data_IF_153589670759
#
_entry.id   IF_153589670759
#
_cell.length_a   1.000
_cell.length_b   1.000
_cell.length_c   1.000
_cell.angle_alpha   90.00
_cell.angle_beta   90.00
_cell.angle_gamma   90.00
#
_symmetry.space_group_name_H-M   'P 1'
#
loop_
_entity.id
_entity.type
_entity.pdbx_description
1 polymer ?
#
# COMPACT_ATOMS: atom_id res chain seq x y z
N UNK A 1 23.69 -30.72 -13.05
CA UNK A 1 24.07 -30.07 -14.17
C UNK A 1 24.17 -28.14 -13.96
N UNK A 2 25.04 -27.53 -13.27
CA UNK A 2 25.63 -26.33 -12.65
C UNK A 2 25.48 -25.09 -14.06
N UNK A 3 24.61 -24.77 -14.10
CA UNK A 3 24.62 -23.75 -15.16
C UNK A 3 25.50 -22.42 -14.93
N UNK A 4 26.77 -22.63 -14.69
CA UNK A 4 27.58 -21.46 -14.15
C UNK A 4 27.11 -20.53 -15.36
N UNK A 5 26.38 -19.33 -15.73
CA UNK A 5 25.85 -18.40 -16.87
C UNK A 5 27.06 -17.50 -16.02
N UNK A 6 27.46 -17.42 -17.08
CA UNK A 6 28.98 -16.36 -16.81
C UNK A 6 28.63 -15.05 -16.33
N UNK A 7 28.69 -14.33 -15.41
CA UNK A 7 28.15 -13.03 -14.83
C UNK A 7 28.67 -12.26 -15.78
N UNK A 8 28.05 -11.57 -16.82
CA UNK A 8 28.14 -10.35 -17.78
C UNK A 8 28.34 -9.05 -16.56
N UNK A 9 29.47 -8.65 -16.76
CA UNK A 9 29.93 -7.39 -15.57
C UNK A 9 29.28 -6.18 -15.05
N UNK A 10 28.10 -6.48 -15.01
CA UNK A 10 27.05 -5.93 -14.33
C UNK A 10 27.14 -5.36 -13.09
N UNK A 11 27.02 -4.28 -12.73
CA UNK A 11 27.48 -3.90 -11.35
C UNK A 11 26.59 -4.98 -10.33
N UNK A 12 27.07 -4.93 -8.69
CA UNK A 12 26.63 -5.33 -7.55
C UNK A 12 24.63 -4.81 -7.63
N UNK A 13 23.97 -5.61 -7.23
CA UNK A 13 22.89 -5.40 -6.75
C UNK A 13 22.51 -4.08 -5.81
N UNK A 14 23.43 -4.28 -4.78
CA UNK A 14 23.46 -3.74 -3.51
C UNK A 14 23.56 -2.16 -3.96
N UNK A 15 24.60 -2.57 -4.63
CA UNK A 15 25.83 -1.17 -5.67
C UNK A 15 24.60 -0.26 -6.21
N UNK A 16 23.72 -0.55 -6.60
CA UNK A 16 22.45 -0.16 -7.62
C UNK A 16 22.04 0.53 -6.53
N UNK A 17 20.88 -0.60 -5.49
CA UNK A 17 20.20 0.02 -4.61
C UNK A 17 20.71 0.89 -3.79
N UNK A 18 21.95 1.25 -3.92
CA UNK A 18 22.63 2.15 -3.17
C UNK A 18 22.24 3.54 -3.36
N UNK A 19 22.86 3.45 -5.00
CA UNK A 19 22.49 4.78 -5.61
C UNK A 19 21.36 4.82 -5.79
N UNK A 20 20.20 4.37 -5.81
CA UNK A 20 19.13 4.21 -6.14
C UNK A 20 18.39 5.07 -4.64
N UNK A 21 18.83 4.76 -3.84
CA UNK A 21 18.80 5.39 -2.41
C UNK A 21 18.96 6.74 -2.22
N UNK A 22 20.28 6.83 -2.32
CA UNK A 22 20.90 8.04 -2.54
C UNK A 22 20.49 9.36 -3.47
N UNK A 23 20.18 8.79 -4.60
CA UNK A 23 19.34 9.50 -5.81
C UNK A 23 17.74 9.76 -5.05
N UNK A 24 17.23 8.94 -4.67
CA UNK A 24 15.79 9.23 -3.86
C UNK A 24 15.59 10.46 -2.50
N UNK A 25 16.88 10.20 -1.60
CA UNK A 25 17.12 11.37 -1.00
C UNK A 25 17.62 12.63 -1.24
N UNK A 26 17.92 12.47 -2.60
CA UNK A 26 18.47 14.22 -3.57
C UNK A 26 17.26 14.42 -3.96
N UNK A 27 16.21 13.66 -4.39
CA UNK A 27 14.86 13.95 -5.01
C UNK A 27 14.14 14.66 -3.86
N UNK A 28 14.00 14.17 -3.16
CA UNK A 28 13.25 14.74 -1.83
C UNK A 28 13.62 15.48 -1.49
N UNK A 29 15.27 15.97 -0.92
CA UNK A 29 16.13 17.21 -0.47
C UNK A 29 15.79 18.80 -1.78
N UNK A 30 15.96 18.17 -3.06
CA UNK A 30 15.68 18.89 -3.71
C UNK A 30 14.42 19.87 -4.30
N UNK A 31 13.24 18.57 -3.98
CA UNK A 31 12.38 19.06 -4.42
C UNK A 31 11.75 19.88 -3.25
N UNK A 32 11.99 19.82 -1.73
CA UNK A 32 11.59 20.42 -0.77
C UNK A 32 11.65 22.05 -1.17
N UNK A 33 12.35 22.80 -1.71
CA UNK A 33 13.11 23.67 -2.14
C UNK A 33 11.55 24.35 -3.61
N UNK A 34 10.67 23.20 -4.04
CA UNK A 34 10.06 23.44 -4.62
C UNK A 34 8.20 23.02 -4.47
N UNK A 35 8.03 23.85 -3.52
CA UNK A 35 6.72 22.41 -2.83
C UNK A 35 5.61 23.21 -3.64
N UNK A 36 5.66 24.11 -4.44
CA UNK A 36 4.64 24.89 -5.69
C UNK A 36 4.62 23.93 -6.50
N UNK A 37 5.45 23.42 -7.03
CA UNK A 37 5.54 22.21 -8.44
C UNK A 37 4.97 21.20 -8.23
N UNK A 38 4.31 20.35 -9.35
CA UNK A 38 3.68 19.36 -9.23
C UNK A 38 4.55 17.61 -8.92
N UNK A 39 5.29 18.33 -7.84
CA UNK A 39 6.36 17.20 -7.30
C UNK A 39 5.88 17.74 -5.57
N UNK A 40 4.39 17.06 -5.31
CA UNK A 40 3.94 17.02 -3.31
C UNK A 40 4.32 15.92 -3.32
N UNK A 41 4.71 14.31 -3.77
CA UNK A 41 5.02 13.70 -3.84
C UNK A 41 6.41 13.24 -2.89
N UNK A 42 7.18 14.35 -3.45
CA UNK A 42 8.18 14.33 -3.22
C UNK A 42 8.96 15.63 -2.09
N UNK A 43 7.91 16.48 -2.33
CA UNK A 43 8.16 17.86 -1.43
C UNK A 43 7.41 17.80 -0.20
N UNK A 44 6.87 17.03 0.38
CA UNK A 44 6.34 16.61 1.51
C UNK A 44 7.82 17.24 2.55
N UNK A 45 8.92 17.37 2.70
CA UNK A 45 9.88 18.31 2.97
C UNK A 45 9.65 19.63 3.48
N UNK A 46 9.22 19.87 2.36
CA UNK A 46 8.98 21.84 2.06
C UNK A 46 8.37 22.60 3.37
N UNK A 47 7.69 21.78 3.73
CA UNK A 47 6.42 22.46 4.48
C UNK A 47 7.34 22.29 5.96
N UNK A 48 8.75 21.93 5.78
CA UNK A 48 8.89 21.46 7.07
C UNK A 48 10.59 22.63 7.51
N UNK A 49 10.75 22.95 8.53
CA UNK A 49 11.88 24.31 8.48
C UNK A 49 13.15 23.92 7.87
N UNK A 50 13.82 24.66 7.29
CA UNK A 50 14.50 24.42 6.05
C UNK A 50 15.83 23.34 6.71
N UNK A 51 16.28 23.37 8.45
CA UNK A 51 17.27 22.17 8.72
C UNK A 51 17.07 20.84 8.54
N UNK A 52 15.56 20.87 8.37
CA UNK A 52 15.06 19.27 8.87
C UNK A 52 15.21 18.34 7.61
N UNK A 53 14.38 19.12 6.33
CA UNK A 53 15.33 17.96 5.18
C UNK A 53 16.87 18.10 4.87
N UNK A 54 17.74 19.27 5.48
CA UNK A 54 18.93 19.06 5.82
C UNK A 54 19.68 17.76 6.54
N UNK A 55 18.97 17.84 7.68
CA UNK A 55 19.16 16.80 9.18
C UNK A 55 18.70 15.17 8.14
N UNK A 56 17.51 15.07 7.26
CA UNK A 56 17.25 14.08 6.95
C UNK A 56 17.80 13.49 6.23
N UNK A 57 18.45 14.39 5.00
CA UNK A 57 19.60 13.99 4.16
C UNK A 57 20.38 13.24 4.50
N UNK A 58 21.39 14.44 5.80
CA UNK A 58 22.52 13.76 6.20
C UNK A 58 22.12 12.54 7.07
N UNK A 59 21.04 12.25 7.86
CA UNK A 59 20.82 11.15 8.27
C UNK A 59 20.74 10.13 7.43
N UNK A 60 19.97 10.15 6.01
CA UNK A 60 20.29 9.12 4.97
C UNK A 60 21.31 8.32 4.47
N UNK A 61 22.32 9.44 4.25
CA UNK A 61 23.60 9.34 3.62
C UNK A 61 24.58 8.24 4.67
N UNK A 62 24.13 8.87 6.08
CA UNK A 62 24.83 8.46 7.04
C UNK A 62 24.55 6.62 7.23
N UNK A 63 22.96 6.52 6.71
CA UNK A 63 22.75 5.06 6.99
C UNK A 63 23.14 4.46 5.89
N UNK A 64 23.40 5.10 4.80
CA UNK A 64 24.32 4.22 3.47
C UNK A 64 25.46 4.09 4.16
N UNK A 65 26.48 5.09 4.68
CA UNK A 65 27.37 4.80 4.70
C UNK A 65 27.79 3.81 5.77
N UNK A 66 27.08 3.60 7.08
CA UNK A 66 26.76 2.64 8.01
C UNK A 66 26.70 1.28 7.46
N UNK A 67 25.50 1.15 6.61
CA UNK A 67 25.28 -0.52 5.69
C UNK A 67 26.62 -0.87 5.13
N UNK A 68 27.38 0.12 4.48
CA UNK A 68 28.11 -0.16 3.45
C UNK A 68 29.55 -0.61 4.33
N UNK A 69 29.73 0.01 5.38
CA UNK A 69 30.78 -0.09 6.49
C UNK A 69 30.89 -1.89 6.90
N UNK A 70 29.13 -2.31 7.60
CA UNK A 70 29.43 -3.12 8.28
C UNK A 70 28.91 -4.63 7.55
N UNK A 71 28.45 -4.34 6.05
CA UNK A 71 28.65 -5.10 4.93
C UNK A 71 29.83 -5.56 4.90
N UNK A 72 30.83 -4.67 4.67
CA UNK A 72 31.96 -5.24 4.33
C UNK A 72 32.44 -6.19 5.53
N UNK A 73 32.62 -5.87 6.76
CA UNK A 73 32.86 -6.74 7.91
C UNK A 73 31.82 -7.99 8.34
N UNK A 74 31.05 -7.82 7.38
CA UNK A 74 30.12 -9.78 7.94
C UNK A 74 30.22 -10.73 6.73
N UNK A 75 31.41 -10.16 5.86
CA UNK A 75 31.97 -11.13 4.41
C UNK A 75 31.62 -12.43 5.32
N UNK A 76 32.90 -12.33 6.65
CA UNK A 76 33.09 -13.98 7.06
C UNK A 76 32.79 -14.45 8.20
N UNK A 77 31.90 -15.25 7.97
CA UNK A 77 30.96 -15.87 8.94
C UNK A 77 29.32 -16.16 8.30
N UNK A 78 28.71 -17.59 7.55
CA UNK A 78 27.98 -17.96 7.24
C UNK A 78 27.06 -18.46 8.62
N UNK A 79 25.57 -17.63 9.10
CA UNK A 79 25.21 -18.65 9.79
C UNK A 79 23.57 -18.98 9.46
N UNK A 80 24.06 -20.04 9.61
CA UNK A 80 22.51 -20.53 8.79
C UNK A 80 21.28 -20.25 9.59
N UNK A 81 20.15 -21.03 9.61
CA UNK A 81 18.82 -20.50 10.61
C UNK A 81 18.90 -21.36 11.55
N UNK A 82 19.46 -20.41 12.51
CA UNK A 82 19.47 -20.89 14.12
C UNK A 82 18.57 -20.84 14.81
N UNK A 83 18.10 -21.66 15.67
CA UNK A 83 16.72 -21.05 16.48
C UNK A 83 17.15 -20.20 17.43
N UNK A 84 18.09 -19.54 17.54
CA UNK A 84 18.56 -18.39 18.14
C UNK A 84 17.34 -16.91 17.39
N UNK A 85 17.50 -17.20 16.27
CA UNK A 85 17.03 -16.23 15.04
C UNK A 85 15.21 -15.81 15.72
N UNK A 86 14.79 -17.22 16.07
CA UNK A 86 13.49 -16.64 16.59
C UNK A 86 13.30 -16.01 18.01
N UNK A 87 13.83 -16.04 18.85
CA UNK A 87 13.82 -15.05 19.82
C UNK A 87 14.34 -13.93 19.67
N UNK A 88 15.24 -13.57 18.97
CA UNK A 88 15.88 -12.23 18.61
C UNK A 88 14.76 -11.86 17.75
N UNK A 89 14.15 -12.27 16.78
CA UNK A 89 13.14 -11.56 15.88
C UNK A 89 11.70 -10.92 16.95
N UNK A 90 11.55 -12.02 17.65
CA UNK A 90 10.23 -11.36 18.47
C UNK A 90 10.74 -10.33 19.25
N UNK A 91 11.83 -10.26 19.86
CA UNK A 91 12.67 -9.11 20.45
C UNK A 91 12.45 -7.70 19.86
N UNK A 92 13.35 -7.73 18.65
CA UNK A 92 13.58 -6.87 17.80
C UNK A 92 12.04 -6.37 17.47
N UNK A 93 11.06 -7.39 17.07
CA UNK A 93 9.81 -7.00 16.23
C UNK A 93 8.97 -6.24 17.47
N UNK A 94 9.06 -7.09 18.67
CA UNK A 94 8.42 -6.21 19.45
C UNK A 94 8.83 -4.40 20.23
N UNK A 95 10.08 -4.38 19.77
CA UNK A 95 10.73 -3.04 19.93
C UNK A 95 9.96 -2.41 18.62
N UNK A 96 10.15 -2.79 17.64
CA UNK A 96 10.02 -1.67 16.23
C UNK A 96 8.38 -1.32 16.55
N UNK A 97 7.53 -2.32 16.60
CA UNK A 97 6.10 -2.47 17.38
C UNK A 97 5.78 -1.45 18.21
N UNK A 98 6.66 -1.59 19.51
CA UNK A 98 6.37 -0.23 20.79
C UNK A 98 7.07 1.05 19.82
N UNK A 99 7.70 1.18 19.36
CA UNK A 99 8.21 2.69 18.81
C UNK A 99 7.84 2.75 17.70
N UNK A 100 7.44 2.30 16.80
CA UNK A 100 6.13 2.78 16.03
C UNK A 100 4.79 3.24 17.01
N UNK A 101 4.54 2.32 17.69
CA UNK A 101 3.50 2.45 18.40
C UNK A 101 3.35 4.10 19.26
N UNK A 102 4.68 4.62 19.58
CA UNK A 102 5.08 5.90 20.28
C UNK A 102 5.45 6.25 19.80
N UNK A 103 6.07 6.15 18.36
CA UNK A 103 5.71 7.63 16.93
C UNK A 103 4.37 8.05 16.76
N UNK A 104 3.13 6.90 16.71
CA UNK A 104 1.79 7.40 15.52
C UNK A 104 1.04 8.10 17.08
N UNK A 105 1.09 7.56 18.15
CA UNK A 105 0.98 8.41 19.30
C UNK A 105 1.52 10.03 19.65
N UNK A 106 2.75 9.99 19.23
CA UNK A 106 2.93 11.47 19.95
C UNK A 106 3.51 12.12 19.13
N UNK A 107 3.31 12.00 17.68
CA UNK A 107 3.32 12.41 16.14
C UNK A 107 1.78 12.51 15.76
N UNK A 108 0.75 12.37 16.33
CA UNK A 108 -0.06 12.67 15.80
C UNK A 108 -0.77 13.68 15.48
N UNK A 109 -1.15 13.70 13.97
CA UNK A 109 -1.93 15.22 13.71
C UNK A 109 -2.20 15.98 14.62
N UNK A 110 -2.29 17.24 14.61
CA UNK A 110 -2.71 18.37 15.22
C UNK A 110 -3.54 19.41 14.25
N UNK A 111 -3.55 19.27 12.50
CA UNK A 111 -4.38 20.13 11.96
C UNK A 111 -4.96 18.78 10.94
N UNK A 112 -6.05 19.59 10.44
CA UNK A 112 -7.44 18.56 9.85
C UNK A 112 -7.06 18.88 8.22
N UNK A 113 -6.69 20.42 7.92
CA UNK A 113 -6.60 20.82 6.23
C UNK A 113 -6.27 19.91 5.39
N UNK A 114 -5.78 18.66 5.41
CA UNK A 114 -5.57 17.69 4.17
C UNK A 114 -7.34 16.98 4.38
N UNK A 115 -6.96 16.65 3.16
CA UNK A 115 -8.68 15.88 2.47
C UNK A 115 -10.28 16.80 3.08
N UNK A 116 -10.90 15.97 4.27
CA UNK A 116 -12.18 16.36 4.20
C UNK A 116 -12.49 16.64 6.12
N UNK A 117 -11.04 16.00 6.58
CA UNK A 117 -10.87 16.12 7.70
C UNK A 117 -12.22 16.87 8.85
N UNK A 118 -11.83 18.18 8.85
CA UNK A 118 -12.77 19.37 9.38
C UNK A 118 -14.32 19.03 8.95
N UNK A 119 -14.53 18.51 8.21
CA UNK A 119 -16.22 18.58 7.31
C UNK A 119 -16.66 16.92 8.07
N UNK A 120 -15.78 16.00 7.93
CA UNK A 120 -15.74 14.55 8.79
C UNK A 120 -15.77 14.91 10.43
N UNK A 121 -15.22 15.79 11.20
CA UNK A 121 -15.29 15.75 12.59
C UNK A 121 -16.55 16.31 12.30
N UNK A 122 -17.26 17.64 12.13
CA UNK A 122 -18.58 18.17 11.94
C UNK A 122 -19.56 17.09 11.70
N UNK A 123 -19.07 16.04 10.88
CA UNK A 123 -20.52 15.43 10.71
C UNK A 123 -20.75 14.44 11.74
N UNK A 124 -19.69 14.12 12.25
CA UNK A 124 -19.16 12.82 13.02
C UNK A 124 -19.67 13.62 14.34
N UNK A 125 -19.73 15.06 14.93
CA UNK A 125 -20.40 15.56 16.14
C UNK A 125 -21.63 15.79 15.71
N UNK A 126 -22.33 15.71 14.66
CA UNK A 126 -23.93 15.27 15.06
C UNK A 126 -24.72 14.53 15.77
N UNK A 127 -25.84 14.57 16.55
CA UNK A 127 -26.59 13.90 17.12
C UNK A 127 -26.88 12.58 16.49
N UNK A 128 -27.23 12.58 14.96
CA UNK A 128 -27.56 11.28 13.49
C UNK A 128 -26.28 11.33 12.13
N UNK A 129 -25.17 11.46 12.82
CA UNK A 129 -24.09 11.83 11.81
C UNK A 129 -24.56 11.02 10.66
N UNK A 130 -24.07 10.73 9.51
CA UNK A 130 -24.55 10.72 7.88
C UNK A 130 -23.37 9.59 7.70
N UNK A 131 -23.74 8.19 7.93
CA UNK A 131 -22.76 6.51 7.51
C UNK A 131 -23.21 6.84 5.87
N UNK A 132 -22.11 7.27 5.31
CA UNK A 132 -22.00 6.90 3.52
C UNK A 132 -21.76 5.37 3.41
N UNK A 133 -22.97 4.87 2.77
CA UNK A 133 -22.99 3.69 1.98
C UNK A 133 -21.67 2.72 2.19
N UNK A 134 -21.17 3.87 1.34
CA UNK A 134 -19.60 3.25 0.70
C UNK A 134 -18.25 2.89 1.39
N UNK A 135 -19.03 3.80 3.06
CA UNK A 135 -17.97 3.53 4.42
C UNK A 135 -18.76 2.83 5.72
N UNK A 136 -19.22 1.87 5.46
CA UNK A 136 -20.67 1.92 6.20
C UNK A 136 -19.63 1.54 7.36
N UNK A 137 -18.71 0.21 7.42
CA UNK A 137 -18.03 -0.31 8.53
C UNK A 137 -17.11 0.70 9.40
N UNK A 138 -16.20 1.67 8.93
CA UNK A 138 -15.39 2.25 9.16
C UNK A 138 -16.50 3.33 9.89
N UNK A 139 -17.98 3.54 9.48
CA UNK A 139 -18.68 5.18 10.16
C UNK A 139 -18.72 4.37 11.00
N UNK A 140 -19.80 2.71 11.43
CA UNK A 140 -20.40 2.32 12.46
C UNK A 140 -18.82 2.65 13.95
N UNK A 141 -17.66 2.21 13.29
CA UNK A 141 -16.55 2.18 14.23
C UNK A 141 -16.77 3.52 14.76
N UNK A 142 -16.60 4.35 13.99
CA UNK A 142 -16.55 5.61 14.73
C UNK A 142 -17.21 6.25 15.40
N UNK A 143 -18.81 5.71 15.22
CA UNK A 143 -20.02 6.08 16.12
C UNK A 143 -19.92 5.28 17.04
N UNK A 144 -19.67 3.98 17.68
CA UNK A 144 -19.83 3.28 18.32
C UNK A 144 -18.43 4.44 19.01
N UNK A 145 -17.25 4.33 18.76
CA UNK A 145 -16.22 4.56 19.45
C UNK A 145 -16.50 5.93 19.91
N UNK A 146 -17.24 7.10 19.56
CA UNK A 146 -17.48 8.47 19.96
C UNK A 146 -18.72 8.17 21.14
N UNK A 147 -19.33 7.34 20.79
CA UNK A 147 -20.52 7.45 21.90
C UNK A 147 -19.95 6.16 22.96
N UNK A 148 -18.69 5.65 22.90
CA UNK A 148 -18.21 5.16 24.12
C UNK A 148 -17.04 6.18 25.13
N UNK A 149 -16.54 7.10 24.25
CA UNK A 149 -15.63 8.20 25.09
C UNK A 149 -16.70 9.12 25.44
N UNK A 150 -17.88 9.56 25.05
CA UNK A 150 -19.04 10.58 25.72
C UNK A 150 -17.89 11.76 25.76
N UNK A 151 -19.29 12.72 26.53
CA UNK A 151 -18.11 14.09 26.53
C UNK A 151 -18.77 15.29 25.52
N UNK A 152 -18.13 16.08 24.98
CA UNK A 152 -18.72 16.85 24.12
C UNK A 152 -18.12 16.36 23.09
N UNK A 153 -19.59 16.80 21.86
CA UNK A 153 -19.67 16.53 20.91
C UNK A 153 -18.61 16.32 19.52
N UNK A 154 -17.53 17.66 19.46
CA UNK A 154 -16.61 17.55 18.83
C UNK A 154 -15.18 16.98 19.15
N UNK A 155 -14.79 17.40 20.26
CA UNK A 155 -14.03 16.43 21.37
C UNK A 155 -13.80 15.14 21.34
N UNK A 156 -14.60 14.39 21.58
CA UNK A 156 -15.38 13.10 21.45
C UNK A 156 -15.33 12.76 19.87
N UNK A 157 -15.30 13.38 18.74
CA UNK A 157 -15.56 13.00 17.10
C UNK A 157 -14.10 13.21 17.02
N UNK A 158 -13.45 14.24 17.88
CA UNK A 158 -11.85 14.13 17.05
C UNK A 158 -10.74 12.97 18.06
N UNK A 159 -11.11 12.94 19.03
CA UNK A 159 -10.79 11.26 19.89
C UNK A 159 -11.19 9.91 19.61
N UNK A 160 -12.66 10.25 18.91
CA UNK A 160 -12.77 8.79 18.47
C UNK A 160 -11.61 8.75 16.96
N UNK A 161 -11.53 9.43 16.16
CA UNK A 161 -10.94 9.51 14.72
C UNK A 161 -9.29 8.91 15.02
N UNK A 162 -9.05 9.76 16.59
CA UNK A 162 -7.78 9.54 16.43
C UNK A 162 -7.34 7.95 17.36
N UNK A 163 -8.62 7.92 18.05
CA UNK A 163 -8.24 6.16 18.59
C UNK A 163 -8.17 5.74 17.97
N UNK A 164 -9.12 5.16 16.67
CA UNK A 164 -9.75 4.56 15.42
C UNK A 164 -7.90 4.39 15.20
N UNK A 165 -7.69 5.39 14.25
CA UNK A 165 -6.70 5.56 13.56
C UNK A 165 -5.35 5.14 14.19
N UNK A 166 -5.18 5.15 15.53
CA UNK A 166 -3.67 4.58 16.20
C UNK A 166 -4.06 3.10 16.05
N UNK A 167 -5.22 2.72 16.93
CA UNK A 167 -5.60 1.31 17.38
C UNK A 167 -5.40 0.62 15.91
N UNK A 168 -5.80 0.72 14.70
CA UNK A 168 -5.44 0.34 13.42
C UNK A 168 -4.47 -0.03 13.36
N UNK A 169 -3.76 2.00 13.51
CA UNK A 169 -1.96 1.27 13.11
C UNK A 169 -1.01 -0.20 14.52
N UNK A 170 -1.43 0.03 15.07
CA UNK A 170 -1.24 -0.80 16.25
C UNK A 170 -1.42 -2.15 15.61
N UNK A 171 -2.50 -2.44 15.57
CA UNK A 171 -2.93 -4.00 14.65
C UNK A 171 -2.35 -4.10 13.39
N UNK A 172 -2.42 -3.34 12.53
CA UNK A 172 -1.34 -3.26 11.57
C UNK A 172 -0.40 -3.52 11.85
N UNK A 173 0.41 -2.90 12.84
CA UNK A 173 2.02 -3.72 13.10
C UNK A 173 2.61 -4.76 13.67
N UNK A 174 0.93 -5.15 14.72
CA UNK A 174 1.24 -6.72 14.93
C UNK A 174 0.61 -7.20 13.70
N UNK A 175 -0.03 -7.58 12.89
CA UNK A 175 -0.10 -8.12 11.63
C UNK A 175 1.05 -8.01 11.01
N UNK A 176 1.74 -7.00 10.79
CA UNK A 176 3.14 -7.17 9.78
C UNK A 176 4.14 -7.52 10.80
N UNK A 177 4.17 -7.86 11.64
CA UNK A 177 5.66 -8.70 12.39
C UNK A 177 4.89 -10.18 12.63
N UNK A 178 4.08 -10.25 12.91
CA UNK A 178 3.50 -12.02 12.60
C UNK A 178 3.25 -12.52 11.46
N UNK A 179 2.92 -11.90 10.29
CA UNK A 179 2.99 -12.08 9.31
C UNK A 179 4.52 -12.21 8.53
N UNK A 180 5.46 -11.38 8.90
CA UNK A 180 7.14 -11.46 8.24
C UNK A 180 7.67 -12.32 9.04
N UNK A 181 6.96 -12.94 10.16
CA UNK A 181 7.85 -13.92 11.30
C UNK A 181 7.64 -15.27 10.78
N UNK A 182 6.31 -15.64 9.77
CA UNK A 182 5.12 -16.62 9.39
C UNK A 182 6.40 -16.79 8.13
N UNK A 183 6.50 -15.99 6.96
CA UNK A 183 6.62 -15.84 5.56
C UNK A 183 8.07 -16.17 5.23
N UNK A 184 8.81 -15.35 6.42
CA UNK A 184 10.14 -15.76 5.77
C UNK A 184 11.14 -16.33 7.27
N UNK A 185 12.26 -17.01 6.89
CA UNK A 185 13.09 -18.02 7.26
C UNK A 185 14.34 -17.08 8.35
N UNK A 186 14.55 -16.18 7.41
CA UNK A 186 15.87 -15.27 7.87
C UNK A 186 15.40 -14.34 8.63
N UNK A 187 15.66 -13.85 10.01
CA UNK A 187 16.05 -12.79 10.55
C UNK A 187 16.04 -11.21 10.04
N UNK A 188 16.73 -11.37 9.04
CA UNK A 188 17.09 -10.11 8.38
C UNK A 188 15.89 -9.71 6.96
N UNK A 189 15.55 -11.16 6.60
CA UNK A 189 14.41 -10.87 5.67
C UNK A 189 12.75 -10.28 6.62
N UNK A 190 12.90 -11.17 7.89
CA UNK A 190 11.54 -10.66 8.42
C UNK A 190 11.71 -9.56 9.39
N UNK A 191 12.95 -8.66 9.33
CA UNK A 191 12.73 -7.47 9.49
C UNK A 191 12.70 -6.70 8.59
N UNK A 192 13.40 -6.28 7.26
CA UNK A 192 12.96 -5.87 6.29
C UNK A 192 11.65 -5.85 5.66
N UNK A 193 11.13 -6.88 5.44
CA UNK A 193 9.09 -6.94 5.37
C UNK A 193 8.53 -6.02 6.29
N UNK A 194 8.76 -6.66 7.95
CA UNK A 194 8.81 -5.59 8.83
C UNK A 194 8.35 -3.91 8.86
N UNK A 195 10.14 -3.35 8.24
CA UNK A 195 10.13 -2.23 8.50
C UNK A 195 9.83 -1.73 6.86
N UNK A 196 9.89 -2.58 6.13
CA UNK A 196 9.29 -1.90 4.67
C UNK A 196 7.77 -1.94 5.11
N UNK A 197 6.67 -2.81 5.54
CA UNK A 197 5.54 -2.62 5.83
C UNK A 197 5.28 -1.29 6.39
N UNK A 198 6.29 -0.97 7.56
CA UNK A 198 5.55 -0.32 8.64
C UNK A 198 5.64 1.27 8.14
N UNK A 199 6.82 1.42 7.41
CA UNK A 199 7.48 2.81 6.83
C UNK A 199 6.92 3.06 5.52
N UNK A 200 5.95 2.80 5.13
CA UNK A 200 5.28 3.23 3.70
C UNK A 200 4.74 4.64 4.00
N UNK A 201 4.28 5.28 2.69
CA UNK A 201 3.70 6.86 2.86
C UNK A 201 1.81 6.56 3.45
N UNK A 202 1.00 5.51 3.46
CA UNK A 202 -0.10 5.18 4.10
C UNK A 202 0.26 5.08 5.17
N UNK A 203 1.35 4.75 6.26
CA UNK A 203 1.70 4.66 7.64
C UNK A 203 1.33 6.44 8.18
N UNK A 204 1.38 7.18 7.94
CA UNK A 204 0.64 8.73 7.60
C UNK A 204 -1.00 8.27 8.23
N UNK A 205 -1.91 7.54 7.84
CA UNK A 205 -3.17 7.48 8.33
C UNK A 205 -3.08 6.70 9.56
N UNK A 206 -2.19 6.42 10.47
CA UNK A 206 -2.29 5.97 11.58
C UNK A 206 -1.71 6.60 12.63
N UNK A 207 -1.30 8.28 12.32
CA UNK A 207 -1.01 9.65 13.24
C UNK A 207 -1.76 10.02 13.26
N UNK A 208 -3.45 9.62 14.27
CA UNK A 208 -4.49 10.01 14.32
C UNK A 208 -5.31 10.95 13.42
N UNK A 209 -4.71 10.64 11.74
CA UNK A 209 -5.49 11.26 10.80
C UNK A 209 -7.05 10.68 10.98
N UNK A 210 -7.76 12.06 10.30
CA UNK A 210 -9.13 11.85 10.66
C UNK A 210 -9.37 11.78 9.58
N UNK A 211 -9.86 10.82 9.19
CA UNK A 211 -10.47 10.05 7.86
C UNK A 211 -10.62 8.49 7.91
N UNK A 212 -11.64 7.74 7.27
CA UNK A 212 -12.25 6.50 7.52
C UNK A 212 -11.68 4.87 6.89
N UNK A 213 -10.52 5.31 6.42
CA UNK A 213 -9.84 4.48 5.80
C UNK A 213 -8.30 3.88 6.57
N UNK A 214 -8.35 3.91 7.65
CA UNK A 214 -7.40 2.96 8.57
C UNK A 214 -7.77 2.14 8.64
N UNK A 215 -9.06 1.52 9.28
CA UNK A 215 -9.31 0.14 9.38
C UNK A 215 -9.22 -0.72 8.21
N UNK A 216 -9.71 0.08 7.23
CA UNK A 216 -9.51 -0.66 5.60
C UNK A 216 -7.95 -1.22 5.54
N UNK A 217 -7.11 -0.39 5.90
CA UNK A 217 -5.16 -0.94 5.32
C UNK A 217 -5.39 -1.79 6.51
N UNK A 218 -5.88 -1.87 7.29
CA UNK A 218 -5.13 -3.27 8.33
C UNK A 218 -5.91 -4.50 7.48
N UNK A 219 -7.58 -4.17 7.27
CA UNK A 219 -7.83 -5.81 6.51
C UNK A 219 -7.00 -5.98 4.85
N UNK A 220 -6.67 -4.84 4.42
CA UNK A 220 -5.90 -4.86 3.13
C UNK A 220 -4.57 -5.87 3.23
N UNK A 221 -3.81 -5.22 4.30
CA UNK A 221 -2.57 -6.28 5.30
C UNK A 221 -2.88 -7.67 5.45
N UNK A 222 -4.52 -7.66 6.30
CA UNK A 222 -4.17 -8.75 6.57
C UNK A 222 -4.55 -9.92 5.42
N UNK A 223 -5.32 -9.46 4.44
CA UNK A 223 -5.70 -10.10 3.14
C UNK A 223 -4.87 -10.64 2.45
N UNK A 224 -3.37 -9.99 2.22
CA UNK A 224 -2.28 -9.86 1.83
C UNK A 224 -1.46 -11.26 2.52
N UNK A 225 -1.50 -10.95 3.48
CA UNK A 225 -0.71 -11.87 4.19
C UNK A 225 -1.05 -13.37 4.46
N UNK A 226 -2.08 -13.41 4.87
CA UNK A 226 -3.45 -14.76 4.64
C UNK A 226 -3.43 -15.04 3.43
N UNK A 227 -3.53 -14.66 2.18
CA UNK A 227 -3.49 -14.83 1.23
C UNK A 227 -2.08 -15.67 0.67
N UNK A 228 -1.25 -15.00 0.78
CA UNK A 228 0.17 -15.09 0.82
C UNK A 228 0.25 -16.94 2.03
N UNK A 229 0.13 -17.27 2.66
CA UNK A 229 0.23 -18.26 3.46
C UNK A 229 -0.90 -19.33 2.81
N UNK A 230 -2.26 -18.91 1.94
CA UNK A 230 -2.66 -20.17 1.53
C UNK A 230 -2.52 -20.00 -0.20
N UNK A 231 -1.87 -18.83 -0.54
CA UNK A 231 -0.70 -19.88 -1.77
C UNK A 231 0.74 -20.74 -1.82
N UNK A 232 1.00 -20.60 -0.37
CA UNK A 232 1.47 -21.22 -0.13
C UNK A 232 1.51 -22.78 0.59
N UNK A 233 -0.12 -23.09 0.49
CA UNK A 233 -0.97 -24.24 1.32
C UNK A 233 -0.51 -24.32 2.72
N UNK A 234 -0.48 -23.09 3.05
CA UNK A 234 -0.40 -23.14 4.69
C UNK A 234 -1.41 -23.06 5.34
N UNK A 235 -2.23 -22.47 4.97
CA UNK A 235 -3.76 -22.10 5.40
C UNK A 235 -4.46 -22.51 4.66
N UNK A 236 -5.77 -22.65 5.42
CA UNK A 236 -7.19 -23.16 4.48
C UNK A 236 -7.79 -21.84 3.66
N UNK A 237 -7.64 -21.93 2.46
CA UNK A 237 -8.51 -20.99 1.26
C UNK A 237 -9.50 -20.43 1.73
N UNK A 238 -10.51 -21.02 2.22
CA UNK A 238 -11.83 -20.41 2.67
C UNK A 238 -11.57 -19.37 3.77
N UNK A 239 -10.37 -19.12 4.64
CA UNK A 239 -9.90 -18.04 5.61
C UNK A 239 -10.04 -16.61 4.78
N UNK A 240 -9.85 -16.32 3.26
CA UNK A 240 -9.27 -15.42 2.69
C UNK A 240 -10.96 -14.99 2.61
N UNK A 241 -12.23 -15.24 3.09
CA UNK A 241 -13.22 -15.01 2.57
C UNK A 241 -13.14 -13.59 4.24
N UNK A 242 -13.02 -13.91 4.71
CA UNK A 242 -13.00 -13.36 6.34
C UNK A 242 -12.30 -11.66 5.88
N UNK A 243 -11.01 -11.47 5.74
CA UNK A 243 -10.47 -9.87 5.34
C UNK A 243 -11.14 -10.01 3.79
N UNK A 244 -11.81 -10.12 3.44
CA UNK A 244 -12.31 -9.73 2.15
C UNK A 244 -13.95 -9.23 2.54
N UNK A 245 -14.39 -9.99 3.49
CA UNK A 245 -15.64 -9.75 3.77
C UNK A 245 -15.31 -8.08 4.72
N UNK A 246 -14.37 -7.95 5.74
CA UNK A 246 -14.02 -7.16 6.67
C UNK A 246 -13.71 -5.59 5.54
N UNK A 247 -12.63 -5.81 4.74
CA UNK A 247 -12.55 -4.62 3.90
C UNK A 247 -13.54 -4.16 3.34
N UNK A 248 -14.46 -5.46 2.64
CA UNK A 248 -15.61 -4.84 1.89
C UNK A 248 -16.29 -3.63 2.96
N UNK A 249 -16.72 -4.36 3.63
CA UNK A 249 -17.27 -3.70 5.03
C UNK A 249 -16.34 -2.47 5.52
N UNK A 250 -16.08 -2.15 6.08
CA UNK A 250 -15.23 -0.98 6.14
C UNK A 250 -14.84 0.11 4.81
N UNK A 251 -15.07 -0.11 3.69
CA UNK A 251 -15.23 0.17 2.25
C UNK A 251 -15.15 -0.29 1.02
N UNK A 252 -16.09 0.38 -0.22
CA UNK A 252 -16.44 -0.34 -0.98
C UNK A 252 -14.83 -0.63 -1.61
N UNK A 253 -13.64 0.18 -1.91
CA UNK A 253 -12.46 -0.26 -2.25
C UNK A 253 -11.96 -1.84 -1.67
N UNK A 254 -12.76 -2.29 -0.75
CA UNK A 254 -12.24 -3.37 -0.55
C UNK A 254 -12.66 -4.88 -1.42
N UNK A 255 -14.07 -4.33 -2.59
CA UNK A 255 -14.11 -5.26 -3.64
C UNK A 255 -12.85 -5.19 -4.70
N UNK A 256 -11.95 -4.31 -4.42
CA UNK A 256 -10.64 -4.51 -5.82
C UNK A 256 -10.39 -5.71 -5.29
N UNK A 257 -10.39 -6.38 -3.97
CA UNK A 257 -9.39 -7.87 -3.91
C UNK A 257 -10.30 -8.84 -4.20
N UNK A 258 -11.52 -8.32 -4.82
CA UNK A 258 -11.94 -9.93 -5.26
C UNK A 258 -11.57 -10.79 -5.73
N UNK A 259 -11.10 -10.19 -7.31
CA UNK A 259 -10.37 -11.03 -8.03
C UNK A 259 -9.14 -11.66 -7.81
N UNK A 260 -8.11 -11.32 -6.79
CA UNK A 260 -7.37 -12.13 -6.08
C UNK A 260 -8.06 -13.14 -5.09
N UNK A 261 -8.85 -13.21 -4.48
CA UNK A 261 -10.07 -13.77 -3.77
C UNK A 261 -9.88 -15.03 -4.57
N UNK A 262 -10.67 -14.98 -5.44
CA UNK A 262 -11.44 -15.93 -6.52
C UNK A 262 -10.33 -16.15 -7.46
N UNK A 263 -9.03 -16.01 -7.87
CA UNK A 263 -7.83 -16.78 -7.99
C UNK A 263 -7.49 -18.06 -6.95
N UNK A 264 -7.50 -17.59 -5.49
CA UNK A 264 -7.02 -18.43 -4.65
C UNK A 264 -8.32 -19.47 -4.04
N UNK A 265 -9.61 -18.96 -4.47
CA UNK A 265 -10.29 -19.83 -4.17
C UNK A 265 -10.74 -21.14 -5.34
N UNK A 266 -10.45 -20.70 -6.87
CA UNK A 266 -10.75 -21.33 -7.94
C UNK A 266 -9.76 -22.34 -8.27
N UNK A 267 -8.31 -21.97 -7.43
CA UNK A 267 -7.11 -22.52 -7.14
C UNK A 267 -7.46 -24.20 -6.58
N UNK A 268 -6.67 -25.09 -7.65
CA UNK A 268 -7.03 -26.34 -7.61
C UNK A 268 -8.74 -27.29 -7.80
N UNK A 269 -9.16 -26.38 -8.34
CA UNK A 269 -10.49 -27.12 -8.46
C UNK A 269 -10.51 -27.82 -9.47
N UNK A 270 -11.33 -28.46 -10.29
CA UNK A 270 -11.57 -29.03 -11.73
C UNK A 270 -11.95 -27.97 -12.09
N UNK A 271 -12.44 -27.22 -12.05
CA UNK A 271 -12.32 -25.69 -12.64
C UNK A 271 -11.33 -25.33 -13.63
N UNK A 272 -10.47 -24.96 -12.42
CA UNK A 272 -8.99 -24.20 -12.80
C UNK A 272 -8.31 -25.36 -13.44
N UNK A 273 -8.05 -26.36 -13.41
CA UNK A 273 -7.94 -27.41 -14.73
C UNK A 273 -8.51 -27.50 -16.08
N UNK A 274 -9.86 -27.55 -15.97
CA UNK A 274 -10.55 -27.20 -17.26
C UNK A 274 -10.10 -26.07 -18.16
N UNK A 275 -10.48 -24.86 -17.19
CA UNK A 275 -9.36 -23.32 -17.59
C UNK A 275 -8.23 -23.42 -17.99
N UNK A 276 -7.17 -23.93 -17.28
CA UNK A 276 -5.71 -24.14 -17.66
C UNK A 276 -5.55 -25.10 -19.34
N UNK A 277 -6.41 -26.27 -19.22
CA UNK A 277 -6.02 -26.50 -20.11
C UNK A 277 -7.12 -26.41 -21.87
N UNK A 278 -7.80 -25.21 -21.21
CA UNK A 278 -8.66 -24.56 -22.76
C UNK A 278 -7.44 -24.07 -23.34
N UNK A 279 -7.68 -24.44 -24.98
CA UNK A 279 -6.94 -23.73 -26.02
C UNK A 279 -6.79 -22.15 -25.73
N UNK A 280 -5.94 -21.80 -26.07
CA UNK A 280 -4.94 -20.22 -26.55
C UNK A 280 -6.72 -19.37 -27.22
N UNK A 281 -7.03 -19.40 -27.91
CA UNK A 281 -8.50 -19.09 -28.41
C UNK A 281 -9.57 -19.23 -27.78
N UNK A 282 -9.80 -20.28 -26.89
CA UNK A 282 -11.00 -19.93 -26.07
C UNK A 282 -10.68 -19.39 -24.74
N UNK A 283 -9.47 -19.07 -24.58
CA UNK A 283 -9.38 -18.21 -22.92
C UNK A 283 -9.34 -17.20 -23.60
N UNK A 284 -8.79 -16.46 -24.95
CA UNK A 284 -8.63 -15.24 -25.36
C UNK A 284 -10.49 -14.91 -25.90
N UNK A 285 -11.10 -15.46 -26.25
CA UNK A 285 -12.93 -15.71 -26.65
C UNK A 285 -13.37 -15.32 -24.81
N UNK A 286 -13.35 -15.99 -24.07
CA UNK A 286 -13.62 -15.56 -22.31
C UNK A 286 -13.11 -15.00 -22.15
N UNK A 287 -11.87 -13.92 -22.41
CA UNK A 287 -11.33 -13.17 -21.55
C UNK A 287 -12.07 -11.89 -22.36
N UNK A 288 -11.94 -12.13 -24.19
CA UNK A 288 -12.22 -11.02 -24.76
C UNK A 288 -14.10 -10.63 -24.50
N UNK A 289 -15.03 -11.92 -24.79
CA UNK A 289 -16.13 -11.27 -23.88
C UNK A 289 -16.40 -10.39 -22.42
N UNK A 290 -15.63 -10.88 -21.91
CA UNK A 290 -15.53 -10.50 -20.21
C UNK A 290 -15.52 -8.75 -20.29
N UNK A 291 -14.12 -8.45 -21.40
CA UNK A 291 -13.77 -7.29 -21.62
C UNK A 291 -14.97 -6.69 -22.36
N UNK A 292 -15.31 -6.99 -23.35
CA UNK A 292 -16.18 -6.31 -24.10
C UNK A 292 -17.41 -6.00 -23.43
N UNK A 293 -18.42 -7.02 -22.71
CA UNK A 293 -19.62 -6.94 -21.85
C UNK A 293 -19.25 -5.81 -20.69
N UNK A 294 -17.93 -5.93 -19.95
CA UNK A 294 -17.04 -4.71 -19.17
C UNK A 294 -17.48 -3.25 -19.55
N UNK A 295 -16.66 -3.07 -21.07
CA UNK A 295 -17.07 -1.65 -21.82
C UNK A 295 -17.89 -1.55 -21.82
N UNK A 296 -19.20 -1.96 -22.62
CA UNK A 296 -20.48 -2.09 -22.53
C UNK A 296 -21.55 -1.33 -21.25
N UNK A 297 -21.15 -2.31 -20.25
CA UNK A 297 -21.34 -1.96 -18.92
C UNK A 297 -20.89 -0.47 -18.53
N UNK A 298 -19.82 -0.42 -18.56
CA UNK A 298 -19.37 0.54 -18.09
C UNK A 298 -19.66 2.06 -19.28
N UNK A 299 -19.84 1.60 -20.58
CA UNK A 299 -19.98 2.74 -21.17
C UNK A 299 -21.72 3.46 -21.07
N UNK A 300 -22.52 2.56 -20.82
CA UNK A 300 -23.67 2.92 -20.36
C UNK A 300 -23.93 3.43 -19.31
N UNK A 301 -23.46 3.26 -18.15
CA UNK A 301 -23.23 3.52 -16.60
C UNK A 301 -22.46 4.58 -16.69
N UNK A 302 -21.34 4.92 -17.09
CA UNK A 302 -20.96 6.19 -17.56
C UNK A 302 -21.64 7.46 -18.00
N UNK A 303 -22.50 6.82 -18.92
CA UNK A 303 -23.32 7.81 -19.58
C UNK A 303 -24.66 8.18 -18.86
N UNK A 304 -25.64 7.05 -18.41
CA UNK A 304 -26.80 7.37 -17.88
C UNK A 304 -26.69 7.60 -16.17
N UNK A 305 -25.06 7.82 -15.26
CA UNK A 305 -25.36 7.76 -14.23
C UNK A 305 -24.10 8.57 -13.84
N UNK A 306 -24.64 10.06 -13.13
CA UNK A 306 -23.50 11.12 -12.90
C UNK A 306 -22.49 10.47 -11.88
N UNK A 307 -23.49 9.90 -10.44
CA UNK A 307 -22.23 9.47 -9.90
C UNK A 307 -21.59 8.43 -10.35
N UNK A 308 -21.60 7.63 -11.04
CA UNK A 308 -20.90 6.49 -11.44
C UNK A 308 -19.81 7.30 -12.44
N UNK A 309 -20.24 7.97 -13.61
CA UNK A 309 -19.20 9.27 -14.32
C UNK A 309 -18.56 9.54 -13.68
N UNK A 310 -18.81 10.41 -12.34
CA UNK A 310 -18.09 11.13 -11.70
C UNK A 310 -16.72 10.60 -10.59
N UNK A 311 -17.28 8.94 -10.84
CA UNK A 311 -16.14 8.49 -9.98
C UNK A 311 -14.91 7.88 -10.98
N UNK A 312 -14.79 8.52 -12.03
CA UNK A 312 -13.84 8.24 -13.08
C UNK A 312 -13.50 9.08 -13.75
N UNK A 313 -11.73 9.56 -13.62
CA UNK A 313 -10.76 10.38 -14.12
C UNK A 313 -11.16 10.60 -15.44
N UNK A 314 -11.71 11.31 -16.64
CA UNK A 314 -12.40 11.14 -17.76
C UNK A 314 -11.24 11.13 -18.68
N UNK A 315 -11.10 9.98 -19.32
CA UNK A 315 -10.57 9.09 -20.82
C UNK A 315 -10.55 10.26 -21.51
N UNK A 316 -11.06 11.06 -22.13
CA UNK A 316 -11.18 12.24 -23.13
C UNK A 316 -11.05 13.51 -22.38
N UNK A 317 -10.82 14.48 -23.13
CA UNK A 317 -11.44 15.85 -22.23
C UNK A 317 -12.65 16.55 -22.79
N UNK A 318 -13.34 16.90 -21.54
CA UNK A 318 -15.25 17.14 -21.48
C UNK A 318 -15.56 18.19 -20.88
N UNK A 319 -16.56 18.78 -20.33
CA UNK A 319 -17.08 19.87 -19.99
C UNK A 319 -16.87 19.50 -18.87
N UNK A 320 -16.25 18.44 -17.76
CA UNK A 320 -16.25 18.21 -16.15
C UNK A 320 -14.72 18.62 -16.23
N UNK A 321 -14.11 18.51 -17.39
CA UNK A 321 -12.48 17.90 -17.29
C UNK A 321 -11.17 19.34 -16.79
N UNK A 322 -11.06 19.33 -15.47
CA UNK A 322 -10.50 20.97 -15.08
C UNK A 322 -9.09 20.61 -15.90
N UNK A 323 -8.98 22.22 -16.54
CA UNK A 323 -7.40 22.45 -16.75
C UNK A 323 -7.01 21.02 -18.02
N UNK A 324 -8.02 20.55 -18.62
CA UNK A 324 -7.81 19.30 -18.95
C UNK A 324 -6.92 18.28 -18.66
N UNK A 325 -7.44 18.01 -17.29
CA UNK A 325 -7.09 16.45 -16.33
C UNK A 325 -7.69 15.35 -16.86
N UNK A 326 -7.14 14.20 -17.42
CA UNK A 326 -7.78 13.29 -18.39
C UNK A 326 -6.69 12.42 -18.02
N UNK A 327 -7.25 10.87 -17.86
CA UNK A 327 -6.48 9.95 -17.14
C UNK A 327 -5.08 9.79 -18.21
N UNK A 328 -5.54 10.67 -19.32
CA UNK A 328 -3.83 10.58 -20.33
C UNK A 328 -2.92 11.66 -19.92
N UNK A 329 -3.65 12.63 -19.22
CA UNK A 329 -2.76 13.70 -19.16
C UNK A 329 -1.47 13.92 -18.60
N UNK A 330 -0.42 14.56 -19.05
CA UNK A 330 0.60 14.79 -18.00
C UNK A 330 0.25 15.19 -16.90
N UNK A 331 -0.57 15.92 -16.34
CA UNK A 331 -0.82 16.30 -14.99
C UNK A 331 -1.28 14.81 -14.25
N UNK A 332 -2.36 14.18 -14.30
CA UNK A 332 -2.54 13.14 -14.08
C UNK A 332 -1.49 11.81 -13.87
N UNK A 333 -0.64 11.42 -14.93
CA UNK A 333 0.74 10.59 -14.94
C UNK A 333 1.68 11.37 -13.83
N UNK A 334 1.83 12.65 -13.71
CA UNK A 334 2.85 13.04 -12.97
C UNK A 334 2.06 12.59 -11.38
N UNK A 335 0.91 13.27 -11.01
CA UNK A 335 0.25 12.70 -9.79
C UNK A 335 0.43 11.26 -9.06
N UNK A 336 0.14 10.58 -10.61
CA UNK A 336 0.06 9.04 -9.90
C UNK A 336 1.78 8.46 -9.41
N UNK A 337 2.86 9.65 -10.29
CA UNK A 337 4.13 9.17 -10.02
C UNK A 337 4.61 9.67 -8.77
N UNK A 338 4.14 11.17 -8.07
CA UNK A 338 4.44 11.57 -6.77
C UNK A 338 3.73 10.71 -5.63
N UNK A 339 1.90 9.99 -6.27
CA UNK A 339 1.86 9.27 -5.09
C UNK A 339 3.05 8.00 -5.08
N UNK A 340 3.31 7.34 -6.34
CA UNK A 340 3.98 5.89 -6.27
C UNK A 340 5.53 6.23 -4.82
N UNK A 341 5.93 7.94 -5.64
CA UNK A 341 7.33 8.13 -4.31
C UNK A 341 6.99 8.35 -3.13
N UNK A 342 5.87 8.47 -2.61
CA UNK A 342 5.60 9.03 -1.49
C UNK A 342 5.02 7.67 -0.51
N UNK A 343 4.02 6.74 -1.09
CA UNK A 343 3.78 5.89 -0.84
C UNK A 343 4.65 4.62 -0.78
N UNK A 344 5.35 3.93 -1.28
CA UNK A 344 6.09 2.71 -1.22
C UNK A 344 7.82 3.14 -0.96
N UNK A 345 7.99 2.72 -0.04
CA UNK A 345 9.57 2.74 0.64
C UNK A 345 10.83 2.45 -0.51
N UNK A 346 11.34 3.18 -0.80
CA UNK A 346 12.49 2.85 -1.81
C UNK A 346 12.15 2.94 -2.78
N UNK A 347 11.34 3.53 -3.44
CA UNK A 347 10.32 3.12 -4.61
C UNK A 347 11.14 2.79 -5.94
N UNK A 348 12.11 3.58 -6.22
CA UNK A 348 13.26 3.67 -7.40
C UNK A 348 13.92 2.15 -7.09
N UNK A 349 13.98 2.13 -5.69
CA UNK A 349 14.73 0.63 -5.35
C UNK A 349 14.08 -0.67 -5.91
N UNK A 350 13.06 -0.66 -5.50
CA UNK A 350 11.94 -1.91 -5.29
C UNK A 350 11.64 -1.70 -7.14
N UNK A 351 11.60 -0.60 -7.56
CA UNK A 351 11.24 -0.85 -9.53
C UNK A 351 12.84 -1.16 -10.24
N UNK A 352 13.71 -0.99 -9.43
CA UNK A 352 14.91 -1.47 -10.37
C UNK A 352 15.01 -3.15 -10.03
N UNK A 353 14.87 -3.61 -8.82
CA UNK A 353 14.94 -4.77 -8.49
C UNK A 353 13.88 -5.42 -8.99
N UNK A 354 12.74 -4.82 -8.97
CA UNK A 354 11.54 -5.89 -10.10
C UNK A 354 12.51 -5.81 -11.07
N UNK A 355 13.29 -4.63 -11.69
CA UNK A 355 13.49 -5.04 -13.23
C UNK A 355 14.30 -6.07 -13.46
N UNK A 356 15.22 -6.75 -12.63
CA UNK A 356 16.08 -7.66 -12.62
C UNK A 356 15.83 -8.98 -12.63
N UNK A 357 14.65 -8.95 -12.22
CA UNK A 357 13.79 -10.23 -11.68
C UNK A 357 13.40 -10.56 -12.88
N UNK A 358 13.35 -11.99 -13.32
CA UNK A 358 12.77 -12.75 -14.78
C UNK A 358 11.23 -12.31 -14.97
N UNK A 359 10.67 -11.79 -15.80
CA UNK A 359 9.36 -12.17 -15.54
C UNK A 359 8.64 -13.31 -15.37
N UNK A 360 9.26 -14.22 -15.94
CA UNK A 360 8.58 -15.54 -15.70
C UNK A 360 8.58 -15.60 -14.13
N UNK A 361 9.08 -14.95 -13.14
CA UNK A 361 9.04 -15.40 -11.98
C UNK A 361 8.10 -14.38 -11.22
N UNK A 362 7.19 -14.01 -11.68
CA UNK A 362 5.82 -13.29 -11.67
C UNK A 362 4.94 -13.91 -11.46
N UNK A 363 4.83 -14.72 -12.68
CA UNK A 363 3.82 -16.00 -13.58
C UNK A 363 4.37 -17.22 -12.75
N UNK A 364 5.66 -17.48 -12.08
CA UNK A 364 5.69 -19.01 -12.06
C UNK A 364 5.19 -19.12 -10.88
N UNK A 365 4.87 -18.30 -9.82
CA UNK A 365 4.41 -19.12 -8.00
C UNK A 365 3.24 -18.61 -7.62
N UNK A 366 2.23 -19.19 -7.25
CA UNK A 366 0.92 -19.07 -6.98
C UNK A 366 0.87 -17.38 -5.84
N UNK A 367 1.96 -17.45 -5.34
CA UNK A 367 2.13 -16.41 -4.30
C UNK A 367 2.69 -14.92 -4.96
N UNK A 368 3.06 -15.51 -6.20
CA UNK A 368 3.64 -13.99 -7.16
C UNK A 368 2.40 -13.33 -7.62
N UNK A 369 1.79 -14.66 -8.30
CA UNK A 369 0.26 -14.39 -9.08
C UNK A 369 -0.48 -14.31 -8.08
N UNK A 370 -0.82 -14.16 -7.21
CA UNK A 370 -1.85 -13.52 -6.09
C UNK A 370 -1.20 -12.36 -5.71
N UNK A 371 -0.44 -12.07 -5.39
CA UNK A 371 -0.05 -10.18 -4.81
C UNK A 371 0.13 -9.71 -6.31
N UNK A 372 0.41 -10.15 -7.43
CA UNK A 372 0.30 -9.53 -8.96
C UNK A 372 -1.21 -8.86 -9.14
N UNK A 373 -1.79 -9.93 -8.87
CA UNK A 373 -3.30 -9.83 -9.04
C UNK A 373 -4.34 -8.50 -7.81
N UNK A 374 -3.52 -8.97 -6.74
CA UNK A 374 -3.91 -7.86 -5.65
C UNK A 374 -3.42 -6.37 -5.78
N UNK A 375 -2.10 -6.19 -6.51
CA UNK A 375 -1.60 -4.88 -6.47
C UNK A 375 -2.03 -4.05 -7.80
N UNK A 376 -2.13 -4.85 -8.85
CA UNK A 376 -2.20 -4.47 -10.02
C UNK A 376 -4.20 -4.17 -10.06
N UNK A 377 -4.91 -5.08 -9.42
CA UNK A 377 -6.31 -4.77 -9.48
C UNK A 377 -6.75 -3.28 -8.48
N UNK A 378 -5.51 -3.16 -7.56
CA UNK A 378 -6.15 -1.84 -6.49
C UNK A 378 -5.19 -0.89 -7.32
N UNK A 379 -3.91 -0.70 -7.77
CA UNK A 379 -3.31 0.35 -8.74
C UNK A 379 -3.77 0.76 -9.70
N UNK A 380 -4.69 -0.42 -10.65
CA UNK A 380 -5.68 0.31 -11.60
C UNK A 380 -6.87 1.76 -11.43
N UNK A 381 -7.18 0.90 -10.04
CA UNK A 381 -8.35 2.05 -9.06
C UNK A 381 -7.54 3.09 -9.00
N UNK A 382 -6.49 3.46 -8.45
CA UNK A 382 -5.42 5.09 -8.38
C UNK A 382 -5.45 5.23 -9.58
N UNK A 383 -5.67 4.73 -10.88
CA UNK A 383 -5.26 5.50 -12.06
C UNK A 383 -6.52 5.66 -12.69
N UNK A 384 -7.84 5.16 -12.41
CA UNK A 384 -8.76 5.67 -12.84
C UNK A 384 -10.09 5.97 -12.40
N UNK A 385 -9.98 5.96 -10.51
CA UNK A 385 -10.98 6.82 -9.98
C UNK A 385 -10.43 8.56 -10.24
N UNK A 386 -11.50 9.42 -9.88
CA UNK A 386 -11.11 10.69 -10.20
C UNK A 386 -10.83 11.09 -8.74
N UNK A 387 -9.91 11.72 -8.68
CA UNK A 387 -9.66 12.30 -7.12
C UNK A 387 -10.42 13.97 -6.67
N UNK A 388 -11.34 13.67 -6.34
CA UNK A 388 -11.75 15.03 -5.80
C UNK A 388 -11.52 15.91 -5.29
N UNK A 389 -10.63 16.23 -4.59
CA UNK A 389 -9.91 17.33 -3.86
C UNK A 389 -8.27 17.16 -4.91
N UNK A 390 -8.25 16.48 -5.77
CA UNK A 390 -7.02 16.86 -6.16
C UNK A 390 -6.04 15.40 -5.63
N UNK A 391 -5.00 14.85 -6.53
CA UNK A 391 -4.36 13.95 -5.91
C UNK A 391 -3.71 13.89 -4.82
N UNK A 392 -2.93 15.23 -4.49
CA UNK A 392 -2.35 15.38 -3.09
C UNK A 392 -3.00 15.61 -1.67
N UNK A 393 -4.79 15.78 -1.83
CA UNK A 393 -5.58 15.98 -0.80
C UNK A 393 -6.23 14.84 -0.62
N UNK A 394 -6.87 13.53 -1.63
CA UNK A 394 -7.05 12.30 -1.45
C UNK A 394 -6.12 11.31 -1.28
N UNK A 395 -4.84 11.66 -1.45
CA UNK A 395 -3.58 11.03 -1.17
C UNK A 395 -3.89 9.51 0.15
N UNK A 396 -4.46 9.62 0.67
CA UNK A 396 -4.83 8.53 1.34
C UNK A 396 -5.72 7.82 0.92
N UNK A 397 -6.62 8.05 0.60
CA UNK A 397 -7.89 7.03 -0.19
C UNK A 397 -7.03 6.50 -0.89
N UNK A 398 -5.99 7.07 -2.21
CA UNK A 398 -5.43 6.36 -3.06
C UNK A 398 -3.84 5.90 -2.29
N UNK A 399 -3.85 5.32 -0.86
CA UNK A 399 -2.35 5.45 -0.14
C UNK A 399 -2.87 3.58 -0.65
N UNK A 400 -4.01 3.32 -0.49
CA UNK A 400 -4.14 1.70 0.31
C UNK A 400 -3.47 0.49 -0.77
N UNK A 401 -3.26 0.89 -2.43
CA UNK A 401 -2.37 0.54 -2.99
C UNK A 401 -1.10 -0.06 -2.60
N UNK A 402 -0.54 0.95 -2.38
CA UNK A 402 0.77 0.79 -1.76
C UNK A 402 1.25 -0.37 -0.67
N UNK A 403 0.20 -1.00 0.27
CA UNK A 403 0.33 -2.36 0.73
C UNK A 403 0.59 -3.47 0.12
N UNK A 404 -0.54 -3.55 -0.98
CA UNK A 404 -0.04 -5.07 -1.25
C UNK A 404 1.26 -4.85 -2.65
N UNK A 405 1.51 -3.54 -3.13
CA UNK A 405 2.61 -3.44 -4.31
C UNK A 405 4.18 -3.20 -2.90
N UNK A 406 3.90 -3.14 -1.52
CA UNK A 406 5.19 -3.15 -0.72
C UNK A 406 4.89 -4.63 -0.25
N UNK A 407 4.36 -5.69 -0.48
CA UNK A 407 3.94 -7.19 -0.04
C UNK A 407 4.70 -7.74 -1.51
N UNK A 408 4.34 -7.19 -2.77
CA UNK A 408 5.10 -7.82 -3.67
C UNK A 408 6.10 -7.25 -4.11
N UNK A 409 6.79 -6.18 -3.78
CA UNK A 409 8.46 -5.94 -4.09
C UNK A 409 8.85 -6.70 -2.82
N UNK A 410 8.62 -6.69 -1.86
CA UNK A 410 9.45 -7.32 -0.46
C UNK A 410 9.19 -8.83 -0.66
N UNK A 411 8.42 -9.60 -1.27
CA UNK A 411 8.05 -11.01 -1.51
C UNK A 411 9.21 -11.51 -2.92
N UNK A 412 9.43 -10.15 -3.46
CA UNK A 412 10.16 -10.68 -4.93
C UNK A 412 11.38 -10.30 -4.48
N UNK A 413 11.72 -9.68 -3.92
CA UNK A 413 13.42 -9.32 -3.27
C UNK A 413 13.89 -10.34 -1.99
N UNK A 414 12.80 -11.16 -0.94
CA UNK A 414 13.22 -12.11 -0.30
C UNK A 414 13.20 -13.09 -0.95
#
# INVERSE_FOLDING_TARGET
>A
MSHETATRGGADPATVARYLFGLTLLLFFVSSFFPSARVWGLSVWGHLPVYVPILLTIAGVAIVALERYWSHRQKSGETGPSNESAGRYVLYSALIVCVFAALIYFLRGRTHFLGDGDSLLAELAKPQPLIKPRETGSGLVLVWMKGFIGGDPQAASLLAYQAVSIVSGILFALIAAIGSGLLFPRLGERLLMLTGLLFGGYALMFFGYVENYAPLAVGILLFGVLGLLIAENRANKWLILIPLALTCFFHILGTLLIPAALYLLAAHTKLAARISRASRANKSLVVGTIVVLGLVAFGYLYQTDYYFRFAFVPILPDRFSIKGYTLFSIAHIADVINLLFLLVPGFLVSFALFRTQPLKMLFGTRSARFLLLTAVSTLLAVCVLDPKLGMPRDWDLFSLPAIPVTLLAMWLML
#
